data_IF_173301568685
#
_entry.id   IF_173301568685
#
_cell.length_a   1.000
_cell.length_b   1.000
_cell.length_c   1.000
_cell.angle_alpha   90.00
_cell.angle_beta   90.00
_cell.angle_gamma   90.00
#
_symmetry.space_group_name_H-M   'P 1'
#
loop_
_entity.id
_entity.type
_entity.pdbx_description
1 polymer ?
#
# COMPACT_ATOMS: atom_id res chain seq x y z
N UNK A 1 27.83 -41.59 30.30
CA UNK A 1 27.13 -42.68 29.56
C UNK A 1 27.53 -42.45 28.17
N UNK A 2 27.24 -43.41 27.16
CA UNK A 2 27.33 -43.21 25.58
C UNK A 2 26.55 -43.34 24.76
N UNK A 3 26.35 -42.67 23.54
CA UNK A 3 25.14 -42.41 22.88
C UNK A 3 25.55 -42.47 21.52
N UNK A 4 24.62 -43.66 20.98
CA UNK A 4 24.89 -44.04 19.47
C UNK A 4 24.96 -42.89 18.36
N UNK A 5 25.13 -42.61 17.37
CA UNK A 5 24.93 -41.70 16.26
C UNK A 5 23.06 -41.24 16.16
N UNK A 6 22.26 -42.40 16.56
CA UNK A 6 20.94 -41.80 16.00
C UNK A 6 20.35 -40.95 17.50
N UNK A 7 20.61 -41.63 18.77
CA UNK A 7 20.37 -41.04 19.92
C UNK A 7 21.08 -40.00 19.91
N UNK A 8 22.65 -39.53 19.84
CA UNK A 8 22.88 -38.26 19.85
C UNK A 8 21.93 -37.32 18.68
N UNK A 9 21.97 -37.73 17.52
CA UNK A 9 21.21 -36.69 16.71
C UNK A 9 19.77 -36.74 17.12
N UNK A 10 19.15 -37.48 17.71
CA UNK A 10 18.25 -37.04 18.76
C UNK A 10 17.87 -36.04 19.73
N UNK A 11 18.93 -36.73 20.41
CA UNK A 11 19.20 -35.16 21.98
C UNK A 11 19.00 -33.71 21.42
N UNK A 12 20.13 -33.68 20.54
CA UNK A 12 21.18 -32.93 19.84
C UNK A 12 20.04 -31.75 19.09
N UNK A 13 18.74 -32.41 18.14
CA UNK A 13 17.94 -32.47 16.84
C UNK A 13 19.17 -32.27 15.33
N UNK A 14 20.25 -32.15 15.45
CA UNK A 14 20.43 -32.23 14.61
C UNK A 14 20.73 -33.59 13.57
N UNK A 15 20.76 -33.75 12.32
CA UNK A 15 20.75 -34.95 11.52
C UNK A 15 21.95 -35.44 12.05
N UNK A 16 21.63 -37.73 11.90
CA UNK A 16 22.71 -38.18 11.62
C UNK A 16 24.29 -38.02 10.49
N UNK A 17 23.37 -37.23 9.45
CA UNK A 17 23.98 -36.81 8.05
C UNK A 17 24.88 -35.70 8.39
N UNK A 18 24.41 -34.71 9.33
CA UNK A 18 25.46 -33.32 10.01
C UNK A 18 26.83 -33.98 10.64
N UNK A 19 25.85 -35.08 11.70
CA UNK A 19 26.86 -35.39 12.49
C UNK A 19 28.33 -36.54 11.91
N UNK A 20 28.15 -37.06 10.67
CA UNK A 20 28.70 -37.77 10.12
C UNK A 20 29.84 -37.10 9.29
N UNK A 21 29.37 -36.09 8.59
CA UNK A 21 30.22 -34.59 8.42
C UNK A 21 30.69 -34.35 9.02
N UNK A 22 30.43 -34.08 10.65
CA UNK A 22 31.03 -33.22 11.04
C UNK A 22 32.42 -33.68 11.83
N UNK A 23 32.21 -35.82 11.68
CA UNK A 23 33.49 -36.13 11.81
C UNK A 23 33.92 -36.19 10.98
N UNK A 24 34.00 -36.09 9.07
CA UNK A 24 34.62 -36.41 8.04
C UNK A 24 34.93 -34.96 8.38
N UNK A 25 34.89 -33.84 8.49
CA UNK A 25 35.33 -32.48 8.22
C UNK A 25 36.74 -32.17 9.65
N UNK A 26 36.80 -33.46 10.78
CA UNK A 26 37.64 -32.94 12.09
C UNK A 26 36.74 -32.34 13.00
N UNK A 27 35.77 -32.09 12.77
CA UNK A 27 34.89 -31.04 13.61
C UNK A 27 33.77 -31.54 15.34
N UNK A 28 33.82 -32.93 14.77
CA UNK A 28 33.80 -33.57 16.08
C UNK A 28 33.77 -35.32 15.76
N UNK A 29 34.69 -35.60 16.09
CA UNK A 29 35.23 -37.26 16.20
C UNK A 29 34.21 -38.33 17.25
N UNK A 30 33.74 -39.48 16.87
CA UNK A 30 33.14 -39.96 17.85
C UNK A 30 34.69 -40.67 19.09
N UNK A 31 33.53 -40.82 20.11
CA UNK A 31 34.53 -41.45 21.03
C UNK A 31 35.50 -42.39 21.29
N UNK A 32 34.72 -43.72 20.35
CA UNK A 32 34.75 -44.93 19.79
C UNK A 32 34.15 -45.14 18.87
N UNK A 33 35.01 -45.99 17.90
CA UNK A 33 34.43 -47.04 17.04
C UNK A 33 34.18 -48.33 17.70
N UNK A 34 33.14 -48.89 17.70
CA UNK A 34 32.95 -50.13 18.37
C UNK A 34 33.13 -51.18 17.37
N UNK A 35 33.77 -52.96 17.56
CA UNK A 35 34.27 -53.53 16.46
C UNK A 35 33.14 -53.74 15.36
N UNK A 36 31.83 -53.73 15.88
CA UNK A 36 30.76 -53.78 15.17
C UNK A 36 30.83 -52.44 13.68
N UNK A 37 31.48 -51.54 13.54
CA UNK A 37 31.64 -50.22 13.22
C UNK A 37 30.67 -49.24 13.50
N UNK A 38 29.89 -49.68 14.37
CA UNK A 38 29.27 -48.55 15.44
C UNK A 38 30.14 -47.15 15.87
N UNK A 39 29.52 -46.25 15.93
CA UNK A 39 30.31 -44.94 16.00
C UNK A 39 29.57 -44.96 17.40
N UNK A 40 30.38 -44.47 18.60
CA UNK A 40 29.86 -44.04 19.98
C UNK A 40 30.66 -42.78 20.51
N UNK A 41 29.55 -41.94 20.95
CA UNK A 41 29.91 -40.59 21.41
C UNK A 41 29.64 -40.54 23.03
N UNK A 42 30.54 -40.33 23.79
CA UNK A 42 31.04 -39.71 24.95
C UNK A 42 30.27 -38.67 25.47
N UNK A 43 30.55 -38.15 26.87
CA UNK A 43 29.95 -37.06 27.26
C UNK A 43 30.81 -35.73 26.94
N UNK A 44 32.04 -36.06 26.35
CA UNK A 44 33.46 -34.53 25.92
C UNK A 44 32.68 -34.87 24.63
N UNK A 45 31.97 -35.75 23.77
CA UNK A 45 31.57 -35.67 22.65
C UNK A 45 30.45 -34.65 22.39
N UNK A 46 29.39 -35.09 23.46
CA UNK A 46 27.97 -34.24 23.63
C UNK A 46 28.45 -32.81 24.02
N UNK A 47 29.64 -32.36 24.57
CA UNK A 47 29.94 -30.93 25.30
C UNK A 47 30.29 -30.64 24.30
N UNK A 48 31.57 -30.65 23.25
CA UNK A 48 31.94 -30.65 22.13
C UNK A 48 30.88 -29.79 20.83
N UNK A 49 29.63 -31.29 20.96
CA UNK A 49 28.59 -30.71 19.93
C UNK A 49 27.88 -29.79 20.45
N UNK A 50 27.69 -29.56 21.59
CA UNK A 50 26.96 -28.37 22.54
C UNK A 50 27.14 -26.90 22.10
N UNK A 51 28.94 -26.93 21.96
CA UNK A 51 29.56 -25.67 21.50
C UNK A 51 29.43 -25.83 20.06
N UNK A 52 29.57 -26.76 19.35
CA UNK A 52 29.51 -26.45 18.02
C UNK A 52 27.98 -25.74 17.60
N UNK A 53 26.97 -26.40 18.39
CA UNK A 53 25.57 -25.73 17.81
C UNK A 53 25.37 -24.34 18.20
N UNK A 54 26.06 -23.80 19.35
CA UNK A 54 26.39 -23.13 19.62
C UNK A 54 26.55 -21.28 19.37
N UNK A 55 27.98 -22.11 18.85
CA UNK A 55 28.31 -21.02 17.63
C UNK A 55 27.93 -20.95 15.95
N UNK A 56 27.19 -22.54 15.99
CA UNK A 56 26.92 -22.37 14.97
C UNK A 56 25.55 -21.48 14.52
N UNK A 57 24.93 -21.58 15.86
CA UNK A 57 23.52 -20.39 15.98
C UNK A 57 23.83 -18.87 16.46
N UNK A 58 24.71 -18.36 16.16
CA UNK A 58 25.43 -17.56 16.79
C UNK A 58 26.38 -17.06 14.81
N UNK A 59 26.06 -17.88 13.97
CA UNK A 59 26.63 -17.05 12.38
C UNK A 59 27.92 -17.73 12.30
N UNK A 60 28.61 -18.26 13.11
CA UNK A 60 30.54 -18.72 12.87
C UNK A 60 30.81 -19.79 11.83
N UNK A 61 31.20 -19.43 10.99
CA UNK A 61 31.61 -20.77 10.46
C UNK A 61 32.60 -21.80 10.48
N UNK A 62 32.23 -22.71 10.47
CA UNK A 62 32.43 -24.02 10.99
C UNK A 62 33.85 -24.41 10.87
N UNK A 63 35.10 -24.08 9.61
CA UNK A 63 36.39 -23.68 10.04
C UNK A 63 36.46 -23.15 11.29
N UNK A 64 35.96 -21.86 11.56
CA UNK A 64 36.54 -21.28 12.71
C UNK A 64 36.39 -21.96 13.89
N UNK A 65 35.16 -22.50 13.76
CA UNK A 65 34.91 -22.93 15.17
C UNK A 65 35.98 -24.72 15.20
N UNK A 66 36.25 -24.74 14.62
CA UNK A 66 37.04 -26.54 14.85
C UNK A 66 38.52 -25.95 14.73
N UNK A 67 39.11 -24.65 14.77
CA UNK A 67 39.96 -23.88 15.82
C UNK A 67 39.96 -23.49 16.72
N UNK A 68 38.74 -22.77 16.73
CA UNK A 68 38.42 -22.60 18.28
C UNK A 68 38.70 -23.49 19.47
N UNK A 69 37.66 -25.09 18.88
CA UNK A 69 37.87 -26.00 20.09
C UNK A 69 38.77 -26.99 20.09
N UNK A 70 39.94 -26.73 18.91
CA UNK A 70 41.10 -27.52 18.93
C UNK A 70 42.29 -26.63 19.24
N UNK A 71 42.26 -25.44 19.73
CA UNK A 71 43.13 -24.65 20.33
C UNK A 71 43.42 -24.58 21.79
N UNK A 72 43.99 -25.28 22.75
CA UNK A 72 43.91 -24.89 24.28
C UNK A 72 44.60 -23.37 24.34
N UNK A 73 44.96 -22.16 23.99
CA UNK A 73 45.15 -20.94 24.71
C UNK A 73 44.22 -19.99 23.85
N UNK A 74 42.83 -20.54 23.41
CA UNK A 74 41.72 -19.83 22.70
C UNK A 74 41.12 -19.07 23.54
N UNK A 75 40.92 -17.62 23.53
CA UNK A 75 40.10 -17.01 23.94
C UNK A 75 39.02 -17.12 23.31
N UNK A 76 38.22 -17.44 24.11
CA UNK A 76 36.83 -17.88 23.64
C UNK A 76 35.98 -16.16 23.70
N UNK A 77 36.26 -15.17 24.39
CA UNK A 77 35.70 -14.03 24.87
C UNK A 77 36.14 -13.00 23.81
N UNK A 78 37.28 -13.21 23.68
CA UNK A 78 37.77 -12.32 22.32
C UNK A 78 37.40 -12.87 21.05
N UNK A 79 36.72 -14.01 20.14
CA UNK A 79 36.42 -14.06 19.14
C UNK A 79 34.97 -13.55 19.20
N UNK A 80 34.08 -14.30 20.48
CA UNK A 80 32.94 -13.78 20.47
C UNK A 80 32.47 -12.09 20.14
N UNK A 81 33.65 -11.58 21.24
CA UNK A 81 33.27 -9.85 21.08
C UNK A 81 34.21 -9.58 19.16
N UNK A 82 35.03 -10.13 18.79
CA UNK A 82 35.22 -9.86 17.13
C UNK A 82 33.85 -10.30 16.60
N UNK A 83 33.27 -11.28 16.77
CA UNK A 83 31.70 -11.37 15.65
C UNK A 83 30.65 -10.47 16.54
N UNK A 84 30.65 -9.79 17.36
CA UNK A 84 29.70 -9.35 17.85
C UNK A 84 29.66 -7.65 17.12
N UNK A 85 31.04 -7.30 17.18
CA UNK A 85 31.56 -6.28 16.56
C UNK A 85 31.38 -5.69 14.60
N UNK A 86 31.31 -7.54 14.63
CA UNK A 86 31.32 -7.48 12.88
C UNK A 86 29.56 -7.10 12.59
N UNK A 87 28.88 -8.11 13.48
CA UNK A 87 27.57 -7.94 13.32
C UNK A 87 27.07 -6.78 13.90
N UNK A 88 27.24 -5.67 14.56
CA UNK A 88 27.10 -4.63 14.80
C UNK A 88 27.48 -3.44 13.91
N UNK A 89 28.72 -3.56 12.97
CA UNK A 89 28.92 -3.11 11.96
C UNK A 89 27.95 -3.27 10.76
N UNK A 90 27.96 -4.66 10.63
CA UNK A 90 26.51 -4.87 9.60
C UNK A 90 25.31 -4.79 10.14
N UNK A 91 24.75 -4.69 10.92
CA UNK A 91 23.78 -3.90 11.22
C UNK A 91 23.47 -2.19 11.06
N UNK A 92 24.91 -1.63 11.20
CA UNK A 92 25.19 0.15 10.78
C UNK A 92 25.27 0.33 9.53
N UNK A 93 25.62 -0.88 8.74
CA UNK A 93 25.87 -0.64 7.72
C UNK A 93 24.14 -0.62 6.55
N UNK A 94 23.59 -1.52 6.92
CA UNK A 94 22.06 -1.96 6.58
C UNK A 94 21.28 -1.00 7.17
N UNK A 95 21.26 -0.22 8.20
CA UNK A 95 20.34 0.78 8.68
C UNK A 95 20.46 2.39 7.98
N UNK A 96 22.22 1.98 7.21
CA UNK A 96 22.42 3.32 6.45
C UNK A 96 21.49 3.08 4.84
N UNK A 97 21.82 1.77 4.66
CA UNK A 97 20.78 1.39 3.36
C UNK A 97 19.70 1.60 3.36
N UNK A 98 18.94 1.11 4.14
CA UNK A 98 17.50 1.43 4.59
C UNK A 98 17.05 3.06 4.17
N UNK A 99 18.04 3.81 5.28
CA UNK A 99 18.41 5.35 5.18
C UNK A 99 17.85 5.80 3.73
N UNK A 100 19.11 5.60 3.24
CA UNK A 100 18.88 5.53 1.74
C UNK A 100 18.03 5.34 0.67
N UNK A 101 17.70 4.44 0.81
CA UNK A 101 16.35 3.81 0.01
C UNK A 101 15.07 4.29 0.34
N UNK A 102 14.52 4.77 1.69
CA UNK A 102 13.72 5.24 1.88
C UNK A 102 13.70 7.10 1.56
N UNK A 103 14.45 7.34 2.08
CA UNK A 103 14.77 8.91 1.65
C UNK A 103 14.75 8.98 -0.15
N UNK A 104 15.42 8.18 -1.33
CA UNK A 104 14.88 7.97 -2.36
C UNK A 104 13.59 7.70 -2.84
N UNK A 105 12.93 6.93 -1.81
CA UNK A 105 11.30 6.74 -2.59
C UNK A 105 10.65 7.84 -2.15
N UNK A 106 11.12 8.41 -0.91
CA UNK A 106 10.20 9.90 -0.59
C UNK A 106 10.26 11.24 -1.37
N UNK A 107 11.95 10.71 -2.26
CA UNK A 107 11.92 11.82 -3.00
C UNK A 107 11.04 11.70 -4.69
N UNK A 108 11.35 10.17 -4.93
CA UNK A 108 10.60 9.67 -6.20
C UNK A 108 8.90 10.00 -6.01
N UNK A 109 8.41 10.04 -4.18
CA UNK A 109 6.73 9.81 -4.17
C UNK A 109 6.24 11.74 -4.82
N UNK A 110 7.36 12.44 -4.21
CA UNK A 110 6.89 13.89 -4.06
C UNK A 110 7.13 14.14 -5.43
N UNK A 111 7.97 13.74 -6.26
CA UNK A 111 8.36 14.57 -7.99
C UNK A 111 7.27 13.65 -8.43
N UNK A 112 6.53 12.68 -8.35
CA UNK A 112 5.07 12.21 -9.57
C UNK A 112 4.36 12.86 -8.69
N UNK A 113 3.82 13.67 -7.26
CA UNK A 113 2.61 14.32 -6.96
C UNK A 113 2.92 15.60 -7.25
N UNK A 114 4.41 16.32 -7.57
CA UNK A 114 4.37 17.53 -8.54
C UNK A 114 4.05 17.65 -9.78
N UNK A 115 4.60 16.59 -10.34
CA UNK A 115 4.57 16.19 -11.92
C UNK A 115 2.68 16.07 -12.09
N UNK A 116 1.60 15.41 -11.09
CA UNK A 116 0.59 15.36 -11.15
C UNK A 116 -0.26 16.69 -11.19
N UNK A 117 0.13 17.49 -9.85
CA UNK A 117 -0.81 18.99 -9.72
C UNK A 117 0.08 19.69 -11.27
N UNK A 118 1.11 19.49 -11.70
CA UNK A 118 1.62 20.53 -13.02
C UNK A 118 0.71 20.31 -14.28
N UNK A 119 0.25 18.72 -14.28
CA UNK A 119 -0.43 18.53 -15.69
C UNK A 119 -1.84 19.04 -14.91
N UNK A 120 -2.56 18.51 -14.30
CA UNK A 120 -3.60 19.28 -13.43
C UNK A 120 -3.71 20.22 -13.50
N UNK A 121 -2.49 21.40 -13.16
CA UNK A 121 -3.22 22.97 -13.32
C UNK A 121 -3.31 22.78 -15.59
N UNK A 122 -2.59 22.82 -16.01
CA UNK A 122 -2.70 22.48 -17.54
C UNK A 122 -4.04 22.43 -18.10
N UNK A 123 -4.55 21.04 -17.25
CA UNK A 123 -5.99 20.68 -17.34
C UNK A 123 -6.98 21.01 -16.81
N UNK A 124 -7.33 21.99 -15.90
CA UNK A 124 -7.85 22.83 -15.20
C UNK A 124 -8.01 24.09 -16.11
N UNK A 125 -6.91 24.75 -16.79
CA UNK A 125 -6.76 25.29 -17.80
C UNK A 125 -7.65 25.90 -19.05
N UNK A 126 -6.90 24.55 -19.44
CA UNK A 126 -8.01 24.34 -21.09
C UNK A 126 -9.51 23.57 -20.94
N UNK A 127 -9.61 23.42 -19.41
CA UNK A 127 -10.78 22.95 -19.21
C UNK A 127 -12.14 23.98 -19.12
N UNK A 128 -11.53 25.04 -17.95
CA UNK A 128 -12.22 26.75 -17.99
C UNK A 128 -12.03 27.02 -19.67
N UNK A 129 -11.24 26.98 -20.29
CA UNK A 129 -10.98 27.31 -22.01
C UNK A 129 -11.60 27.12 -23.07
N UNK A 130 -12.09 25.73 -22.61
CA UNK A 130 -13.11 25.09 -23.41
C UNK A 130 -14.55 25.56 -22.84
N UNK A 131 -14.35 25.38 -21.77
CA UNK A 131 -16.14 25.60 -21.74
C UNK A 131 -16.86 27.37 -21.46
N UNK A 132 -15.49 28.42 -21.88
CA UNK A 132 -16.01 29.75 -22.14
C UNK A 132 -16.22 29.46 -23.70
N UNK A 133 -15.29 29.12 -24.40
CA UNK A 133 -15.26 28.80 -25.55
C UNK A 133 -16.44 28.14 -26.27
N UNK A 134 -16.76 27.15 -26.07
CA UNK A 134 -18.36 26.17 -26.15
C UNK A 134 -19.52 27.39 -25.93
N UNK A 135 -19.48 27.59 -24.14
CA UNK A 135 -20.57 28.07 -23.66
C UNK A 135 -20.39 29.02 -22.99
N UNK A 136 -19.54 29.97 -22.78
CA UNK A 136 -19.25 31.29 -22.11
C UNK A 136 -20.55 32.02 -22.82
N UNK A 137 -20.76 32.47 -23.92
CA UNK A 137 -21.52 33.16 -24.49
C UNK A 137 -22.84 33.48 -23.81
N UNK A 138 -23.16 32.15 -24.15
CA UNK A 138 -24.77 31.86 -24.02
C UNK A 138 -25.02 31.91 -22.10
N UNK A 139 -23.91 31.13 -21.00
CA UNK A 139 -24.13 31.17 -20.25
C UNK A 139 -23.97 32.75 -18.95
N UNK A 140 -23.40 33.67 -19.70
CA UNK A 140 -22.72 35.10 -19.54
C UNK A 140 -24.43 35.40 -19.55
N UNK A 141 -24.56 35.70 -21.29
CA UNK A 141 -26.20 35.96 -21.31
C UNK A 141 -27.53 35.78 -20.38
N UNK A 142 -27.13 34.37 -19.84
CA UNK A 142 -28.63 34.01 -18.81
C UNK A 142 -28.41 34.24 -17.78
N UNK A 143 -26.89 33.58 -17.21
CA UNK A 143 -26.57 33.84 -15.70
C UNK A 143 -25.83 35.20 -14.90
N UNK A 144 -25.01 35.37 -15.94
CA UNK A 144 -24.52 37.03 -16.06
C UNK A 144 -23.03 36.99 -15.69
N UNK A 145 -22.22 37.81 -15.88
CA UNK A 145 -20.75 37.89 -16.24
C UNK A 145 -19.95 37.43 -14.65
N UNK A 146 -20.57 37.93 -13.45
CA UNK A 146 -19.98 38.06 -12.29
C UNK A 146 -20.06 36.58 -11.90
N UNK A 147 -21.46 35.63 -12.31
CA UNK A 147 -21.45 34.45 -11.81
C UNK A 147 -20.60 33.28 -12.81
N UNK A 148 -20.81 33.33 -13.88
CA UNK A 148 -19.39 32.96 -14.58
C UNK A 148 -18.12 32.88 -14.39
N UNK A 149 -17.86 33.92 -13.87
CA UNK A 149 -16.47 34.79 -13.41
C UNK A 149 -16.40 33.70 -12.08
N UNK A 150 -16.70 33.82 -11.22
CA UNK A 150 -17.07 33.33 -9.61
C UNK A 150 -16.58 31.92 -9.84
N UNK A 151 -17.46 31.26 -10.86
CA UNK A 151 -17.81 29.58 -11.09
C UNK A 151 -16.70 28.95 -11.80
N UNK A 152 -15.47 30.39 -12.80
CA UNK A 152 -14.23 29.55 -13.27
C UNK A 152 -12.91 30.04 -12.40
N UNK A 153 -13.13 30.88 -11.42
CA UNK A 153 -12.70 31.52 -10.49
C UNK A 153 -12.62 29.97 -9.14
N UNK A 154 -13.45 29.58 -8.94
CA UNK A 154 -14.11 28.52 -8.20
C UNK A 154 -13.38 26.96 -8.31
N UNK A 155 -13.26 26.73 -9.39
CA UNK A 155 -12.37 25.65 -10.56
C UNK A 155 -11.25 25.95 -10.53
N UNK A 156 -10.77 27.33 -10.78
CA UNK A 156 -9.07 27.30 -10.87
C UNK A 156 -8.33 27.08 -9.46
N UNK A 157 -9.39 27.70 -8.25
CA UNK A 157 -9.27 27.27 -7.42
C UNK A 157 -8.63 25.80 -6.31
N UNK A 158 -9.37 25.20 -7.01
CA UNK A 158 -9.45 23.81 -6.35
C UNK A 158 -7.88 23.22 -6.12
N UNK A 159 -7.78 22.66 -5.27
CA UNK A 159 -6.34 21.97 -4.42
C UNK A 159 -6.56 20.96 -5.53
N UNK A 160 -5.29 19.84 -5.63
CA UNK A 160 -4.61 18.86 -6.17
C UNK A 160 -5.53 17.74 -4.93
N UNK A 161 -6.05 17.55 -4.01
CA UNK A 161 -6.47 16.92 -3.04
C UNK A 161 -7.87 16.77 -2.94
N UNK A 162 -8.31 18.32 -3.37
CA UNK A 162 -10.01 18.85 -3.69
C UNK A 162 -10.19 17.87 -5.39
N UNK A 163 -9.59 18.18 -6.37
CA UNK A 163 -9.74 17.57 -6.92
C UNK A 163 -9.86 15.94 -7.55
N UNK A 164 -8.89 15.31 -6.62
CA UNK A 164 -9.05 13.77 -6.33
C UNK A 164 -10.14 13.63 -5.82
N UNK A 165 -10.43 14.00 -4.72
CA UNK A 165 -11.87 13.80 -4.32
C UNK A 165 -12.86 14.09 -4.95
N UNK A 166 -13.03 15.49 -5.54
CA UNK A 166 -14.12 15.61 -6.55
C UNK A 166 -14.04 14.42 -7.45
N UNK A 167 -13.11 14.35 -8.64
CA UNK A 167 -13.53 12.87 -9.89
C UNK A 167 -13.45 12.02 -9.11
N UNK A 168 -13.35 11.48 -7.82
CA UNK A 168 -13.68 10.16 -7.34
C UNK A 168 -14.90 10.16 -6.99
N UNK A 169 -15.69 11.16 -6.28
CA UNK A 169 -16.97 11.18 -5.93
C UNK A 169 -17.99 11.16 -6.81
N UNK A 170 -17.17 11.84 -8.05
CA UNK A 170 -17.86 11.86 -9.76
C UNK A 170 -17.86 10.49 -10.34
N UNK A 171 -17.06 9.58 -10.02
CA UNK A 171 -16.85 8.39 -10.54
C UNK A 171 -18.21 7.40 -9.91
N UNK A 172 -17.63 7.61 -8.46
CA UNK A 172 -19.08 6.97 -7.85
C UNK A 172 -20.46 6.98 -8.03
N UNK A 173 -20.57 8.77 -8.01
CA UNK A 173 -21.86 8.58 -8.19
C UNK A 173 -22.23 8.19 -9.91
N UNK A 174 -21.34 8.02 -10.94
CA UNK A 174 -21.80 7.59 -12.28
C UNK A 174 -22.00 5.92 -11.63
N UNK A 175 -21.04 5.08 -11.34
CA UNK A 175 -20.89 4.12 -11.35
C UNK A 175 -22.64 3.75 -10.46
N UNK A 176 -22.68 4.54 -9.49
CA UNK A 176 -23.92 4.08 -8.57
C UNK A 176 -25.21 4.34 -9.46
N UNK A 177 -25.22 5.13 -10.57
CA UNK A 177 -26.31 5.87 -11.63
C UNK A 177 -26.38 4.48 -12.53
N UNK A 178 -25.28 4.36 -12.93
CA UNK A 178 -25.62 2.64 -14.20
C UNK A 178 -25.90 1.65 -13.16
N UNK A 179 -25.22 0.98 -11.96
CA UNK A 179 -26.00 0.30 -10.94
C UNK A 179 -27.36 0.59 -11.17
N UNK A 180 -27.55 1.37 -10.14
CA UNK A 180 -29.48 1.96 -9.95
C UNK A 180 -30.54 1.61 -11.18
N UNK A 181 -30.01 2.47 -12.26
CA UNK A 181 -31.08 2.07 -13.76
C UNK A 181 -30.45 0.41 -14.10
N UNK A 182 -29.44 0.17 -14.52
CA UNK A 182 -29.11 -1.60 -14.30
C UNK A 182 -30.24 -2.42 -13.91
N UNK A 183 -30.25 -1.93 -12.59
CA UNK A 183 -31.59 -3.29 -12.03
C UNK A 183 -32.59 -2.67 -11.25
N UNK A 184 -32.50 -1.14 -12.27
CA UNK A 184 -34.31 -1.22 -11.89
C UNK A 184 -34.19 -0.44 -10.80
N UNK A 185 -33.55 0.08 -10.07
CA UNK A 185 -33.89 0.36 -8.50
C UNK A 185 -34.87 1.98 -8.14
N UNK A 186 -35.55 2.15 -7.41
CA UNK A 186 -36.63 3.34 -7.19
C UNK A 186 -35.38 4.25 -6.69
N UNK A 187 -35.46 5.22 -7.36
CA UNK A 187 -34.82 6.58 -7.09
C UNK A 187 -35.52 7.39 -5.55
N UNK A 188 -36.17 6.54 -5.04
CA UNK A 188 -37.13 7.10 -3.80
C UNK A 188 -36.30 5.97 -2.71
N UNK A 189 -35.52 4.72 -3.08
CA UNK A 189 -34.85 3.97 -2.52
C UNK A 189 -33.73 4.74 -1.94
N UNK A 190 -33.00 3.50 -1.03
CA UNK A 190 -31.15 3.58 -0.34
C UNK A 190 -30.48 4.45 -1.18
N UNK A 191 -30.44 3.57 -2.52
CA UNK A 191 -29.61 4.25 -3.66
C UNK A 191 -29.55 5.76 -4.08
N UNK A 192 -30.47 5.66 -4.47
CA UNK A 192 -31.09 7.32 -4.68
C UNK A 192 -30.57 8.47 -3.81
N UNK A 193 -30.72 8.13 -2.35
CA UNK A 193 -30.28 8.02 -1.40
C UNK A 193 -29.06 9.07 -1.45
N UNK A 194 -28.37 7.35 -1.55
CA UNK A 194 -26.77 7.61 -1.00
C UNK A 194 -26.30 8.47 -2.08
N UNK A 195 -26.93 8.46 -3.64
CA UNK A 195 -26.46 8.62 -4.73
C UNK A 195 -26.27 10.45 -4.85
N UNK A 196 -27.86 11.23 -3.91
CA UNK A 196 -28.22 12.34 -4.12
C UNK A 196 -27.26 12.82 -3.08
N UNK A 197 -26.82 12.52 -2.02
CA UNK A 197 -25.87 12.87 -0.85
C UNK A 197 -24.60 12.91 -1.39
N UNK A 198 -24.05 12.08 -2.51
CA UNK A 198 -22.80 12.37 -3.02
C UNK A 198 -22.74 13.26 -3.81
N UNK A 199 -23.66 13.57 -4.32
CA UNK A 199 -23.69 14.93 -5.68
C UNK A 199 -23.92 16.42 -4.83
N UNK A 200 -24.34 15.74 -3.98
CA UNK A 200 -24.57 17.30 -2.83
C UNK A 200 -22.84 16.89 -2.14
N UNK A 201 -22.53 16.51 -2.35
CA UNK A 201 -20.98 16.44 -1.76
C UNK A 201 -20.42 17.08 -2.74
N UNK A 202 -20.46 16.50 -3.55
CA UNK A 202 -19.54 16.77 -5.32
C UNK A 202 -19.57 18.45 -5.49
N UNK A 203 -20.80 19.12 -5.70
CA UNK A 203 -21.43 20.18 -4.92
C UNK A 203 -20.61 21.44 -4.36
N UNK A 204 -20.78 21.18 -3.24
CA UNK A 204 -20.24 22.05 -2.18
C UNK A 204 -18.67 22.25 -2.12
N UNK A 205 -18.27 20.69 -2.47
CA UNK A 205 -16.43 20.61 -2.74
C UNK A 205 -15.66 22.06 -2.81
N UNK A 206 -16.17 22.59 -3.72
CA UNK A 206 -15.43 23.91 -3.83
C UNK A 206 -15.93 24.97 -3.08
N UNK A 207 -16.68 24.90 -1.79
CA UNK A 207 -16.96 25.29 -0.80
C UNK A 207 -18.52 26.72 -1.34
N UNK A 208 -19.13 26.28 -2.06
CA UNK A 208 -20.58 26.45 -2.14
C UNK A 208 -21.16 26.34 -0.87
N UNK A 209 -21.99 27.19 -0.18
CA UNK A 209 -22.83 26.85 0.89
C UNK A 209 -24.48 25.78 0.07
N UNK A 210 -24.29 25.09 0.48
CA UNK A 210 -25.29 23.98 0.03
C UNK A 210 -27.20 24.93 0.05
N UNK A 211 -27.94 24.96 -0.83
CA UNK A 211 -28.82 24.96 -1.63
C UNK A 211 -30.10 24.17 -2.04
N UNK A 212 -31.11 23.56 -1.30
CA UNK A 212 -31.84 22.59 -1.93
C UNK A 212 -32.24 22.70 -2.89
N UNK A 213 -32.97 24.02 -3.18
CA UNK A 213 -33.58 24.72 -4.45
C UNK A 213 -32.84 24.67 -5.59
N UNK A 214 -31.74 24.94 -5.28
CA UNK A 214 -30.03 25.11 -6.44
C UNK A 214 -29.56 23.86 -6.80
N UNK A 215 -29.96 23.04 -5.91
CA UNK A 215 -29.53 21.27 -5.92
C UNK A 215 -30.87 20.71 -7.37
N UNK A 216 -31.76 20.75 -7.01
CA UNK A 216 -33.13 20.38 -7.47
C UNK A 216 -33.01 21.49 -9.49
N UNK A 217 -33.34 22.61 -8.96
CA UNK A 217 -33.07 23.54 -10.35
C UNK A 217 -31.85 22.85 -11.44
N UNK A 218 -30.56 22.40 -10.64
CA UNK A 218 -29.71 22.48 -11.47
C UNK A 218 -29.70 20.77 -12.25
N UNK A 219 -30.63 19.64 -11.00
CA UNK A 219 -30.85 18.55 -11.15
C UNK A 219 -32.01 18.43 -12.95
N UNK A 220 -33.15 19.25 -12.14
CA UNK A 220 -33.87 19.57 -13.51
C UNK A 220 -33.31 19.44 -15.14
N UNK A 221 -32.16 20.80 -14.97
CA UNK A 221 -31.32 20.79 -16.30
C UNK A 221 -30.87 20.03 -16.95
N UNK A 222 -30.56 18.64 -16.19
CA UNK A 222 -30.26 17.26 -16.67
C UNK A 222 -30.73 16.69 -17.69
N UNK A 223 -32.39 16.98 -17.48
CA UNK A 223 -32.72 16.20 -17.82
C UNK A 223 -33.46 17.36 -19.40
N UNK A 224 -33.39 18.67 -19.19
CA UNK A 224 -34.02 19.74 -20.04
C UNK A 224 -32.79 19.85 -21.29
N UNK A 225 -31.70 20.04 -21.23
CA UNK A 225 -30.44 20.09 -22.10
C UNK A 225 -30.00 18.50 -22.21
N UNK A 226 -30.14 18.29 -24.04
CA UNK A 226 -29.54 17.15 -24.42
C UNK A 226 -28.35 17.07 -24.36
N UNK A 227 -27.66 17.72 -24.05
CA UNK A 227 -25.85 17.88 -24.15
C UNK A 227 -25.58 17.53 -22.68
N UNK A 228 -26.12 18.03 -21.31
CA UNK A 228 -26.52 17.23 -20.17
C UNK A 228 -26.99 15.39 -19.83
N UNK A 229 -27.83 15.38 -20.50
CA UNK A 229 -28.32 14.14 -20.39
C UNK A 229 -27.29 13.01 -21.10
N UNK A 230 -26.68 13.52 -22.34
CA UNK A 230 -25.96 12.92 -22.96
C UNK A 230 -24.19 12.55 -22.23
N UNK A 231 -24.67 13.51 -21.31
CA UNK A 231 -23.04 13.20 -20.18
C UNK A 231 -23.23 11.76 -19.14
N UNK A 232 -24.14 12.37 -18.78
CA UNK A 232 -25.03 10.68 -17.73
C UNK A 232 -25.32 9.61 -18.29
N UNK A 233 -26.35 10.11 -19.65
CA UNK A 233 -26.32 8.70 -20.04
C UNK A 233 -25.32 7.86 -21.42
N UNK A 234 -24.12 8.35 -20.83
CA UNK A 234 -22.97 7.92 -22.19
C UNK A 234 -23.09 6.34 -22.49
N UNK A 235 -22.93 5.84 -21.19
CA UNK A 235 -23.53 3.91 -21.44
C UNK A 235 -24.18 3.75 -20.89
N UNK A 236 -25.41 4.30 -19.96
CA UNK A 236 -26.18 3.68 -19.76
C UNK A 236 -27.44 4.80 -19.87
N UNK A 237 -29.03 4.85 -20.75
CA UNK A 237 -29.43 5.87 -20.65
C UNK A 237 -30.62 5.57 -20.03
N UNK A 238 -31.20 6.64 -19.18
CA UNK A 238 -31.66 6.69 -17.80
C UNK A 238 -31.17 7.02 -16.53
N UNK A 239 -29.75 7.08 -16.68
CA UNK A 239 -28.88 7.89 -15.72
C UNK A 239 -29.20 9.31 -15.14
N UNK A 240 -29.32 10.23 -16.14
CA UNK A 240 -29.64 11.52 -15.93
C UNK A 240 -31.32 11.88 -15.35
N UNK A 241 -32.26 11.48 -15.50
CA UNK A 241 -33.56 10.97 -15.04
C UNK A 241 -33.35 10.71 -14.04
N UNK A 242 -32.60 9.34 -13.35
CA UNK A 242 -32.77 8.76 -12.29
C UNK A 242 -31.92 9.97 -11.09
N UNK A 243 -31.02 10.65 -11.97
CA UNK A 243 -30.26 11.47 -10.56
C UNK A 243 -31.54 12.86 -10.43
N UNK A 244 -31.98 13.28 -11.40
CA UNK A 244 -32.98 14.16 -11.21
C UNK A 244 -33.88 13.73 -10.24
N UNK A 245 -34.86 12.89 -9.99
CA UNK A 245 -36.04 12.45 -9.35
C UNK A 245 -35.42 11.59 -7.85
N UNK A 246 -34.14 11.46 -8.18
CA UNK A 246 -33.45 11.17 -6.49
C UNK A 246 -33.30 12.36 -6.09
N UNK A 247 -32.62 13.55 -6.53
CA UNK A 247 -32.77 15.26 -5.59
C UNK A 247 -33.46 15.62 -5.56
N UNK A 248 -34.82 15.37 -6.79
CA UNK A 248 -36.05 15.95 -5.73
C UNK A 248 -36.47 15.29 -4.83
N UNK A 249 -36.72 14.44 -5.22
CA UNK A 249 -36.78 13.41 -3.89
C UNK A 249 -36.18 13.78 -2.32
N UNK A 250 -35.19 13.90 -2.85
CA UNK A 250 -34.27 13.78 -0.88
C UNK A 250 -33.99 15.15 -0.76
N UNK A 251 -33.35 16.36 -1.80
CA UNK A 251 -32.52 17.09 -1.82
C UNK A 251 -32.99 17.90 -0.25
N UNK A 252 -33.75 18.04 0.12
CA UNK A 252 -34.27 18.77 1.40
C UNK A 252 -33.90 18.26 3.01
N UNK A 253 -33.58 16.54 2.37
CA UNK A 253 -33.65 15.62 3.83
C UNK A 253 -32.27 15.23 3.73
N UNK A 254 -31.14 16.04 2.88
CA UNK A 254 -29.85 15.62 2.83
C UNK A 254 -28.92 16.72 4.17
#
# INVERSE_FOLDING_TARGET
>A
MEYSIQELARLSGVTTRTLRWYDQIGLLKPGRVAENGYRRYGPAQVDRLQDILYYRALGVELAQIRVCLDDPDFDRLATLRGHLARLEGERTRLDGLIRSVTDTIHAEERNEIMRDEQKFEVFKRQAVERNEALYGREVREQYGDAQMDEANAAVMGLTQEQYQTWTGLGEEIREGLEYAVAEELPPEGEEGRRIAALHRRWLTLTGNRYDPGKHRGLAALYTEDPRFTAYYDRNLPGCAQFLRDAVERWAETL
#
